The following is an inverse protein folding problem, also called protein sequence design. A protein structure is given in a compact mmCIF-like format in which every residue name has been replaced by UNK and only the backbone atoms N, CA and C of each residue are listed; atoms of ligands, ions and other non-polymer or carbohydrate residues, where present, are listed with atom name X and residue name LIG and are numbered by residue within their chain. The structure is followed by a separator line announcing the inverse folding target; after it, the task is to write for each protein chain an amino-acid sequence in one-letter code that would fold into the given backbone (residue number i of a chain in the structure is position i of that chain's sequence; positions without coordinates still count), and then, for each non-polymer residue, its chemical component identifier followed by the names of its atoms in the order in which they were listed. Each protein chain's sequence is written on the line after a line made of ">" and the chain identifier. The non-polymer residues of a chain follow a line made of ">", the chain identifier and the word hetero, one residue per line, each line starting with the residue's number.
data_IF_041843729472
#
_entry.id   IF_041843729472
#
_cell.length_a   1.000
_cell.length_b   1.000
_cell.length_c   1.000
_cell.angle_alpha   90.00
_cell.angle_beta   90.00
_cell.angle_gamma   90.00
#
_symmetry.space_group_name_H-M   'P 1'
#
loop_
_entity.id
_entity.type
_entity.pdbx_description
1 polymer ?
#
# COMPACT_ATOMS: atom_id res chain seq x y z
N UNK A 1 -0.87 -9.69 3.24
CA UNK A 1 -0.43 -8.62 2.69
C UNK A 1 -0.71 -8.62 1.36
N UNK A 2 -1.55 -6.87 0.90
CA UNK A 2 -1.72 -6.92 -0.18
C UNK A 2 -0.78 -5.74 -0.98
N UNK A 3 -1.24 -6.44 -2.31
CA UNK A 3 -0.07 -5.46 -3.07
C UNK A 3 -0.83 -4.57 -4.19
N UNK A 4 -1.21 -3.40 -4.70
CA UNK A 4 -1.89 -2.40 -4.84
C UNK A 4 -1.50 -1.29 -5.73
N UNK A 5 -0.32 -1.87 -7.30
CA UNK A 5 0.18 -0.85 -7.94
C UNK A 5 -0.48 -0.04 -9.28
N UNK A 6 -1.20 0.12 -8.91
CA UNK A 6 -2.03 1.16 -9.73
C UNK A 6 -1.88 2.71 -10.16
N UNK A 7 -1.66 3.31 -11.47
CA UNK A 7 -1.49 4.56 -11.86
C UNK A 7 -3.14 5.46 -11.47
N UNK A 8 -4.10 5.09 -11.45
CA UNK A 8 -5.46 5.73 -11.17
C UNK A 8 -6.63 4.92 -10.41
N UNK A 9 -6.88 5.57 -9.10
CA UNK A 9 -7.80 4.88 -8.60
C UNK A 9 -8.88 5.86 -7.98
N UNK A 10 -10.20 5.39 -7.66
CA UNK A 10 -11.35 5.81 -7.08
C UNK A 10 -11.17 5.97 -5.93
N UNK A 11 -11.71 5.38 -4.61
CA UNK A 11 -11.39 5.89 -3.35
C UNK A 11 -10.48 4.94 -2.53
N UNK A 12 -9.62 3.89 -3.36
CA UNK A 12 -8.67 2.76 -2.86
C UNK A 12 -9.86 1.47 -1.65
N UNK A 13 -10.75 1.19 -1.60
CA UNK A 13 -11.42 0.49 -0.77
C UNK A 13 -10.57 -0.95 -0.71
N UNK A 14 -9.89 -1.55 -1.34
CA UNK A 14 -9.85 -3.01 -1.11
C UNK A 14 -8.20 -2.71 -0.67
N UNK A 15 -6.89 -1.89 -0.57
CA UNK A 15 -6.42 -1.19 0.46
C UNK A 15 -6.57 -1.52 1.99
N UNK A 16 -7.72 -0.51 2.08
CA UNK A 16 -8.46 0.10 3.25
C UNK A 16 -8.79 -1.42 3.64
N UNK A 17 -9.86 -2.29 3.17
CA UNK A 17 -10.07 -3.24 3.94
C UNK A 17 -8.96 -4.35 4.04
N UNK A 18 -7.94 -4.50 2.87
CA UNK A 18 -7.08 -4.93 3.84
C UNK A 18 -6.57 -4.48 5.24
N UNK A 19 -5.98 -3.44 5.29
CA UNK A 19 -5.68 -2.92 6.72
C UNK A 19 -6.74 -2.96 8.07
N UNK A 20 -7.57 -2.99 7.16
CA UNK A 20 -9.36 -3.44 8.34
C UNK A 20 -9.13 -4.78 8.90
N UNK A 21 -8.70 -5.55 7.85
CA UNK A 21 -8.23 -6.94 8.37
C UNK A 21 -7.02 -7.41 8.63
N UNK A 22 -6.32 -6.28 9.39
CA UNK A 22 -4.72 -6.71 9.62
C UNK A 22 -4.26 -7.02 8.92
N UNK A 23 -4.22 -6.61 7.84
CA UNK A 23 -3.06 -7.25 6.53
C UNK A 23 -2.70 -5.58 6.02
N UNK A 24 -0.97 -6.04 6.00
CA UNK A 24 -0.49 -5.07 5.55
C UNK A 24 -0.79 -4.62 4.01
N UNK A 25 -1.04 -3.43 3.52
CA UNK A 25 -1.32 -2.69 1.97
C UNK A 25 0.03 -2.16 1.33
N UNK A 26 0.78 -2.61 0.17
CA UNK A 26 1.89 -2.03 -0.23
C UNK A 26 0.93 -1.58 -1.51
N UNK A 27 0.99 -0.34 -1.66
CA UNK A 27 0.25 0.25 -2.62
C UNK A 27 1.31 1.89 -3.14
N UNK A 28 0.73 2.06 -4.89
CA UNK A 28 1.31 3.20 -5.50
C UNK A 28 1.70 4.36 -4.40
N UNK A 29 2.49 4.90 -4.34
CA UNK A 29 2.53 6.10 -4.01
C UNK A 29 1.72 7.36 -5.13
N UNK A 30 0.48 7.36 -5.19
CA UNK A 30 -0.77 8.13 -5.86
C UNK A 30 -1.38 9.14 -4.41
N UNK A 31 -1.98 10.13 -5.15
CA UNK A 31 -2.47 11.09 -4.04
C UNK A 31 -4.22 10.56 -3.63
N UNK A 32 -5.09 9.94 -4.35
CA UNK A 32 -5.74 9.10 -3.56
C UNK A 32 -5.60 7.94 -2.31
N UNK A 33 -4.62 7.82 -2.26
CA UNK A 33 -4.12 6.53 -1.61
C UNK A 33 -3.13 7.02 -0.37
N UNK A 34 -2.81 8.56 -0.83
CA UNK A 34 -1.94 9.40 0.37
C UNK A 34 -3.85 10.20 1.25
N UNK A 35 -4.59 10.02 0.88
CA UNK A 35 -5.52 10.65 1.13
C UNK A 35 -6.70 9.60 1.74
N UNK A 36 -6.62 8.42 1.53
CA UNK A 36 -7.56 7.58 2.06
C UNK A 36 -6.94 6.73 3.73
N UNK A 37 -5.53 6.32 3.27
CA UNK A 37 -4.76 4.71 3.92
C UNK A 37 -3.81 6.27 4.63
N UNK A 38 -3.56 7.36 4.65
CA UNK A 38 -2.53 8.33 5.47
C UNK A 38 -1.36 7.79 5.87
N UNK A 39 -1.10 7.25 7.25
CA UNK A 39 0.20 6.71 7.20
C UNK A 39 -0.01 5.09 7.69
N UNK A 40 -1.19 4.64 7.61
CA UNK A 40 -1.09 3.19 7.32
C UNK A 40 -0.55 2.28 6.40
N UNK A 41 -0.89 2.81 5.19
CA UNK A 41 -0.41 2.25 3.95
C UNK A 41 1.31 2.30 3.75
N UNK A 42 1.98 1.13 3.36
CA UNK A 42 3.15 1.20 2.39
C UNK A 42 3.18 1.63 1.18
N UNK A 43 3.61 2.83 1.00
CA UNK A 43 3.48 3.82 -0.46
C UNK A 43 5.12 3.54 -1.19
N UNK A 44 4.84 2.58 -2.27
CA UNK A 44 6.05 2.54 -3.05
C UNK A 44 5.61 3.51 -4.37
N UNK A 45 6.79 3.55 -5.12
CA UNK A 45 7.09 4.24 -6.56
C UNK A 45 6.81 2.95 -7.28
N UNK A 46 6.57 2.69 -8.80
CA UNK A 46 6.43 1.89 -9.56
C UNK A 46 7.54 1.57 -10.05
N UNK A 47 8.54 1.52 -9.36
CA UNK A 47 10.07 0.96 -9.99
C UNK A 47 10.33 -0.43 -9.27
N UNK A 48 11.27 -1.37 -9.51
CA UNK A 48 11.20 -2.70 -9.38
C UNK A 48 11.50 -2.61 -7.86
N UNK A 49 13.33 -1.56 -7.12
CA UNK A 49 14.09 -1.81 -5.75
C UNK A 49 12.45 -0.79 -5.16
N UNK A 50 11.71 0.08 -5.28
CA UNK A 50 10.39 1.15 -4.28
C UNK A 50 10.11 -0.25 -3.95
N UNK A 51 9.46 -1.21 -5.22
CA UNK A 51 8.30 -2.21 -4.68
C UNK A 51 8.98 -3.27 -3.61
N UNK A 52 10.37 -3.82 -3.85
CA UNK A 52 11.18 -4.51 -3.24
C UNK A 52 11.20 -4.03 -1.65
N UNK A 53 11.82 -3.03 -1.32
CA UNK A 53 11.85 -2.51 -0.29
C UNK A 53 10.74 -2.11 0.21
N UNK A 54 9.33 -2.11 0.11
CA UNK A 54 7.67 -1.94 0.85
C UNK A 54 7.57 -3.04 0.75
N UNK A 55 7.48 -4.18 -0.04
CA UNK A 55 7.12 -5.60 0.33
C UNK A 55 7.86 -6.06 1.52
N UNK A 56 9.77 -5.68 1.53
CA UNK A 56 10.56 -5.98 2.20
C UNK A 56 10.05 -5.73 3.98
N UNK A 57 9.53 -4.44 4.06
CA UNK A 57 9.38 -3.66 5.36
C UNK A 57 7.64 -4.07 5.81
N UNK A 58 6.86 -4.72 4.57
CA UNK A 58 5.84 -5.10 4.86
C UNK A 58 5.67 -6.10 5.60
N UNK A 59 6.90 -7.38 5.34
CA UNK A 59 6.74 -8.98 6.15
C UNK A 59 7.91 -8.33 7.01
N UNK A 60 8.10 -7.81 7.60
CA UNK A 60 8.99 -7.25 8.78
C UNK A 60 8.17 -6.86 9.95
N UNK A 61 7.28 -6.21 9.47
CA UNK A 61 6.53 -5.19 10.61
C UNK A 61 4.84 -5.62 10.09
N UNK A 62 4.90 -6.84 10.58
CA UNK A 62 3.49 -7.66 10.88
C UNK A 62 2.90 -6.74 11.79
N UNK A 63 1.72 -5.97 11.49
CA UNK A 63 0.65 -5.29 12.16
C UNK A 63 -0.41 -6.39 12.99
#
# INVERSE_FOLDING_TARGET
>A
MLIRLSDFEGFGYPPLEALFCGTPAVVSDIAVFRETLVEAGVFVKKDERSILDGIEYALENRV
#
